data_IF_682792318937
#
_entry.id   IF_682792318937
#
_cell.length_a   1.000
_cell.length_b   1.000
_cell.length_c   1.000
_cell.angle_alpha   90.00
_cell.angle_beta   90.00
_cell.angle_gamma   90.00
#
_symmetry.space_group_name_H-M   'P 1'
#
loop_
_entity.id
_entity.type
_entity.pdbx_description
1 polymer ?
#
# COMPACT_ATOMS: atom_id res chain seq x y z
N UNK A 1 14.26 -16.74 3.41
CA UNK A 1 15.42 -15.60 2.46
C UNK A 1 15.52 -16.89 1.37
N UNK A 2 13.85 -17.17 0.84
CA UNK A 2 14.69 -17.69 -0.38
C UNK A 2 14.62 -16.88 -2.02
N UNK A 3 13.79 -15.73 -1.54
CA UNK A 3 13.65 -15.19 -2.90
C UNK A 3 14.52 -13.88 -3.01
N UNK A 4 15.03 -13.09 -1.64
CA UNK A 4 16.08 -12.35 -2.03
C UNK A 4 17.56 -13.29 -2.62
N UNK A 5 17.68 -14.77 -2.16
CA UNK A 5 18.85 -15.32 -2.95
C UNK A 5 18.44 -15.65 -4.15
N UNK A 6 17.64 -15.89 -4.43
CA UNK A 6 17.70 -15.90 -6.02
C UNK A 6 17.34 -15.17 -6.92
N UNK A 7 16.71 -13.62 -6.39
CA UNK A 7 17.07 -12.75 -6.87
C UNK A 7 18.14 -11.67 -6.84
N UNK A 8 19.29 -12.46 -6.03
CA UNK A 8 20.61 -11.69 -5.43
C UNK A 8 20.10 -10.44 -4.93
N UNK A 9 19.72 -9.87 -4.25
CA UNK A 9 18.96 -8.49 -3.58
C UNK A 9 19.62 -8.31 -2.26
N UNK A 10 20.26 -9.62 -1.71
CA UNK A 10 20.83 -9.54 -0.03
C UNK A 10 20.98 -8.32 0.57
N UNK A 11 21.65 -7.67 -0.35
CA UNK A 11 22.85 -6.92 0.02
C UNK A 11 21.71 -5.21 0.57
N UNK A 12 20.26 -5.20 -0.67
CA UNK A 12 19.41 -4.24 -0.65
C UNK A 12 18.04 -4.26 -0.20
N UNK A 13 17.91 -5.71 0.07
CA UNK A 13 16.36 -5.64 0.03
C UNK A 13 16.36 -6.73 1.59
N UNK A 14 15.61 -6.40 2.18
CA UNK A 14 14.86 -7.13 3.80
C UNK A 14 13.86 -7.70 3.87
N UNK A 15 13.51 -9.00 3.75
CA UNK A 15 12.52 -9.72 3.65
C UNK A 15 11.57 -9.68 5.18
N UNK A 16 11.03 -9.32 5.46
CA UNK A 16 10.03 -9.94 6.69
C UNK A 16 8.55 -10.69 6.55
N UNK A 17 9.40 -11.53 7.60
CA UNK A 17 7.76 -12.27 7.71
C UNK A 17 7.40 -12.04 9.01
N UNK A 18 5.92 -11.60 8.58
CA UNK A 18 4.99 -10.99 9.64
C UNK A 18 3.57 -10.82 9.26
N UNK A 19 2.56 -10.81 9.96
CA UNK A 19 1.17 -10.46 9.11
C UNK A 19 1.42 -8.86 8.39
N UNK A 20 1.12 -8.77 6.89
CA UNK A 20 1.19 -7.62 6.45
C UNK A 20 -0.11 -6.41 6.67
N UNK A 21 -0.81 -6.85 7.64
CA UNK A 21 -1.97 -6.11 8.12
C UNK A 21 -1.89 -5.59 9.46
N UNK A 22 -0.72 -6.11 10.53
CA UNK A 22 0.08 -6.03 11.20
C UNK A 22 0.91 -4.75 11.68
N UNK A 23 1.05 -4.65 12.83
CA UNK A 23 1.80 -3.28 13.08
C UNK A 23 2.95 -3.31 12.53
N UNK A 24 3.85 -5.26 12.64
CA UNK A 24 5.33 -5.67 12.85
C UNK A 24 5.86 -5.03 11.29
N UNK A 25 4.64 -5.46 9.79
CA UNK A 25 5.33 -5.32 9.19
C UNK A 25 5.98 -3.72 8.73
N UNK A 26 5.06 -2.23 9.19
CA UNK A 26 5.13 -1.33 9.03
C UNK A 26 6.50 -1.36 9.77
N UNK A 27 7.06 -1.42 11.10
CA UNK A 27 7.73 -1.13 12.24
C UNK A 27 9.14 -1.05 11.97
N UNK A 28 8.89 -2.42 10.73
CA UNK A 28 10.31 -2.89 10.12
C UNK A 28 10.55 -2.08 8.89
N UNK A 29 9.77 -1.23 8.19
CA UNK A 29 10.01 -0.42 7.27
C UNK A 29 11.17 0.27 7.68
N UNK A 30 11.95 1.16 6.62
CA UNK A 30 12.76 2.23 6.80
C UNK A 30 11.81 3.06 6.51
N UNK A 31 12.33 4.64 7.36
CA UNK A 31 11.71 5.48 6.99
C UNK A 31 12.75 6.73 7.14
N UNK A 32 12.60 7.96 6.31
CA UNK A 32 11.16 8.17 5.38
C UNK A 32 11.17 6.78 3.64
N UNK A 33 10.18 6.62 3.56
CA UNK A 33 10.21 5.75 2.18
C UNK A 33 9.31 6.32 0.94
N UNK A 34 10.00 6.49 -0.20
CA UNK A 34 9.58 6.98 -1.35
C UNK A 34 7.98 6.45 -1.93
N UNK A 35 8.08 5.34 -1.73
CA UNK A 35 7.08 4.32 -2.48
C UNK A 35 6.64 3.49 -1.76
N UNK A 36 5.26 3.29 -1.58
CA UNK A 36 4.94 2.16 -0.91
C UNK A 36 3.86 1.15 -2.10
N UNK A 37 3.91 -0.30 -2.28
CA UNK A 37 3.61 -1.07 -3.14
C UNK A 37 2.27 -1.91 -2.04
N UNK A 38 1.04 -1.41 -1.96
CA UNK A 38 -0.20 -2.10 -1.39
C UNK A 38 -0.74 -2.91 -2.72
N UNK A 39 -0.20 -4.16 -2.90
CA UNK A 39 -1.42 -5.56 -3.55
C UNK A 39 -2.29 -6.99 -2.81
N UNK A 40 -2.66 -6.28 -2.20
CA UNK A 40 -3.24 -7.39 -1.42
C UNK A 40 -4.37 -8.67 -2.10
N UNK A 41 -4.69 -9.93 -1.32
CA UNK A 41 -5.22 -10.59 -2.34
C UNK A 41 -6.46 -10.37 -2.60
N UNK A 42 -6.96 -10.16 -3.83
CA UNK A 42 -8.34 -10.17 -4.18
C UNK A 42 -9.50 -10.77 -3.19
N UNK A 43 -9.45 -11.95 -2.70
CA UNK A 43 -10.61 -12.34 -1.53
C UNK A 43 -10.58 -11.11 -0.77
N UNK A 44 -9.22 -10.43 -0.13
CA UNK A 44 -9.48 -9.64 1.06
C UNK A 44 -9.66 -8.26 0.87
N UNK A 45 -10.38 -8.02 -0.65
CA UNK A 45 -10.84 -6.77 -1.10
C UNK A 45 -11.71 -6.77 -1.49
N UNK A 46 -12.55 -8.14 -1.43
CA UNK A 46 -13.91 -8.23 -2.32
C UNK A 46 -14.60 -8.37 -0.78
N UNK A 47 -13.91 -8.99 0.44
CA UNK A 47 -15.24 -9.08 1.44
C UNK A 47 -14.72 -7.70 2.38
N UNK A 48 -15.65 -7.29 2.65
CA UNK A 48 -16.06 -5.57 3.54
C UNK A 48 -14.70 -5.65 4.96
N UNK A 49 -14.97 -6.59 5.52
CA UNK A 49 -14.44 -6.32 6.73
C UNK A 49 -13.02 -6.21 6.64
N UNK A 50 -12.27 -7.47 5.75
CA UNK A 50 -11.17 -7.57 5.18
C UNK A 50 -10.30 -5.94 4.88
N UNK A 51 -11.31 -5.62 3.87
CA UNK A 51 -11.58 -4.64 2.89
C UNK A 51 -10.97 -3.61 4.45
N UNK A 52 -11.51 -3.14 4.95
CA UNK A 52 -11.64 -2.12 5.90
C UNK A 52 -10.03 -2.17 6.23
N UNK A 53 -9.75 -3.25 6.81
CA UNK A 53 -8.37 -3.24 7.21
C UNK A 53 -7.21 -3.22 6.13
N UNK A 54 -7.90 -3.42 5.09
CA UNK A 54 -6.11 -3.29 4.37
C UNK A 54 -6.35 -1.49 4.20
N UNK A 55 -8.00 -1.03 3.97
CA UNK A 55 -7.62 0.13 3.81
C UNK A 55 -7.15 1.58 5.06
N UNK A 56 -7.29 0.70 6.03
CA UNK A 56 -6.78 1.26 7.72
C UNK A 56 -5.25 0.97 7.48
N UNK A 57 -4.89 -0.19 7.20
CA UNK A 57 -3.55 -0.62 6.73
C UNK A 57 -3.00 0.24 5.58
N UNK A 58 -3.45 0.83 4.56
CA UNK A 58 -2.96 1.70 3.58
C UNK A 58 -2.92 3.35 4.54
N UNK A 59 -3.66 3.91 5.12
CA UNK A 59 -3.50 4.77 5.84
C UNK A 59 -2.72 4.99 6.69
N UNK A 60 -2.28 3.86 7.84
CA UNK A 60 -1.17 3.74 8.51
C UNK A 60 0.23 3.93 7.92
N UNK A 61 0.56 4.01 6.38
CA UNK A 61 1.71 4.29 5.65
C UNK A 61 1.94 5.17 5.91
N UNK A 62 1.18 6.33 5.96
CA UNK A 62 1.36 7.55 6.05
C UNK A 62 2.60 7.79 6.62
N UNK A 63 2.83 7.55 7.67
CA UNK A 63 3.71 7.91 9.17
C UNK A 63 5.58 7.05 8.54
N UNK A 64 5.37 6.78 7.34
CA UNK A 64 6.40 5.54 6.58
C UNK A 64 7.32 6.88 5.62
N UNK A 65 6.04 8.14 5.28
CA UNK A 65 6.79 8.83 3.89
C UNK A 65 6.95 10.10 4.57
N UNK A 66 8.06 10.98 4.29
CA UNK A 66 8.41 12.27 3.98
C UNK A 66 7.08 13.06 3.52
N UNK A 67 7.75 14.23 3.43
CA UNK A 67 6.49 15.09 2.47
C UNK A 67 6.20 14.91 0.77
N UNK A 68 6.80 14.25 0.27
CA UNK A 68 7.60 13.25 -0.80
C UNK A 68 7.06 11.93 -0.99
N UNK A 69 6.23 11.25 -1.77
CA UNK A 69 6.34 9.84 -1.87
C UNK A 69 4.78 9.65 -2.74
N UNK A 70 4.87 8.01 -2.48
CA UNK A 70 3.38 7.48 -3.36
C UNK A 70 3.12 6.45 -2.75
N UNK A 71 1.89 6.58 -2.43
CA UNK A 71 1.35 5.23 -1.76
C UNK A 71 0.37 4.46 -3.44
N UNK A 72 1.23 3.26 -3.96
CA UNK A 72 0.41 2.70 -4.80
C UNK A 72 -0.60 1.11 -4.46
N UNK A 73 -1.89 1.43 -4.13
CA UNK A 73 -2.69 0.54 -4.01
C UNK A 73 -3.15 -0.46 -5.17
N UNK A 74 -3.54 -1.63 -5.35
CA UNK A 74 -4.03 -2.12 -6.25
C UNK A 74 -5.18 -2.95 -5.81
N UNK A 75 -6.64 -2.71 -6.24
CA UNK A 75 -7.73 -3.22 -5.95
C UNK A 75 -8.52 -3.86 -7.60
N UNK A 76 -9.10 -4.75 -6.61
CA UNK A 76 -9.91 -5.78 -7.87
C UNK A 76 -11.21 -4.48 -8.94
N UNK A 77 -11.88 -3.69 -6.91
CA UNK A 77 -13.11 -3.02 -7.54
C UNK A 77 -12.80 -1.92 -7.41
N UNK A 78 -13.20 -0.92 -7.97
CA UNK A 78 -13.10 0.56 -7.52
C UNK A 78 -14.45 0.95 -7.25
N UNK A 79 -14.14 1.39 -5.47
CA UNK A 79 -14.95 2.35 -4.65
C UNK A 79 -15.78 3.44 -5.19
N UNK A 80 -17.16 4.13 -5.01
CA UNK A 80 -17.21 5.18 -6.15
C UNK A 80 -16.74 5.36 -7.25
N UNK A 81 -17.10 6.86 -7.97
CA UNK A 81 -16.68 7.30 -9.46
C UNK A 81 -14.64 7.61 -9.08
N UNK A 82 -14.73 8.63 -8.39
CA UNK A 82 -12.95 9.11 -7.44
C UNK A 82 -12.26 7.87 -6.73
N UNK A 83 -12.65 6.61 -6.75
CA UNK A 83 -11.70 5.81 -5.86
C UNK A 83 -11.65 6.40 -4.45
N UNK A 84 -11.33 5.10 -3.64
CA UNK A 84 -11.75 5.68 -2.18
C UNK A 84 -10.36 6.45 -1.56
N UNK A 85 -11.11 7.47 -0.92
CA UNK A 85 -10.53 8.47 -0.62
C UNK A 85 -9.25 8.19 0.99
N UNK A 86 -8.04 8.47 1.32
CA UNK A 86 -7.38 8.08 2.34
C UNK A 86 -6.73 9.02 3.79
N UNK A 87 -6.81 8.93 4.76
CA UNK A 87 -7.01 9.77 5.66
C UNK A 87 -5.00 10.50 5.43
N UNK A 88 -4.77 11.71 5.80
CA UNK A 88 -3.64 11.95 5.76
C UNK A 88 -2.72 11.68 4.13
N UNK A 89 -3.52 11.47 2.82
CA UNK A 89 -3.19 11.89 1.62
C UNK A 89 -3.54 12.71 0.60
N UNK A 90 -3.38 13.01 -0.14
CA UNK A 90 -4.14 13.24 -1.50
C UNK A 90 -4.36 12.17 -2.59
N UNK A 91 -5.10 12.68 -3.46
CA UNK A 91 -5.64 11.22 -4.34
C UNK A 91 -7.03 11.16 -4.03
N UNK A 92 -7.20 9.57 -4.54
CA UNK A 92 -6.35 8.89 -5.80
C UNK A 92 -6.64 9.32 -7.04
N UNK A 93 -5.45 9.22 -7.91
CA UNK A 93 -5.82 9.00 -9.45
C UNK A 93 -6.03 7.45 -9.76
N UNK A 94 -6.98 7.32 -10.31
CA UNK A 94 -7.56 6.01 -10.53
C UNK A 94 -7.15 5.75 -11.85
N UNK A 95 -6.03 4.29 -11.88
CA UNK A 95 -6.08 3.66 -13.44
C UNK A 95 -6.31 2.66 -13.16
N UNK A 96 -7.52 2.29 -14.68
CA UNK A 96 -7.84 1.04 -15.00
C UNK A 96 -7.23 0.69 -16.37
N UNK A 97 -6.80 -0.73 -15.72
CA UNK A 97 -6.02 -1.54 -16.86
C UNK A 97 -7.10 -2.76 -17.24
N UNK A 98 -7.76 -3.48 -16.45
CA UNK A 98 -8.62 -4.10 -16.54
C UNK A 98 -9.84 -3.94 -16.50
N UNK A 99 -11.05 -4.99 -16.71
CA UNK A 99 -12.48 -5.04 -15.76
C UNK A 99 -12.68 -5.04 -14.26
N UNK A 100 -11.47 -5.67 -13.39
CA UNK A 100 -11.08 -5.93 -12.35
C UNK A 100 -9.49 -5.65 -12.13
N UNK A 101 -9.32 -4.64 -12.51
CA UNK A 101 -7.72 -4.39 -12.06
C UNK A 101 -8.06 -2.92 -11.92
N UNK A 102 -7.77 -1.92 -10.75
CA UNK A 102 -7.50 -0.73 -10.50
C UNK A 102 -6.33 -0.70 -10.00
N UNK A 103 -5.40 0.87 -10.29
CA UNK A 103 -4.36 0.99 -9.63
C UNK A 103 -4.72 2.54 -9.07
N UNK A 104 -4.69 2.46 -7.41
CA UNK A 104 -5.16 3.90 -7.42
C UNK A 104 -3.78 4.38 -6.32
N UNK A 105 -3.32 5.79 -7.01
CA UNK A 105 -2.40 6.63 -6.75
C UNK A 105 -2.48 7.55 -5.75
N UNK A 106 -1.37 7.62 -4.56
CA UNK A 106 -1.83 8.40 -3.17
C UNK A 106 -0.58 8.95 -3.01
N UNK A 107 -0.39 9.92 -2.48
CA UNK A 107 0.46 11.36 -2.70
C UNK A 107 0.29 12.02 -0.57
N UNK A 108 1.38 11.29 -0.01
CA UNK A 108 1.19 12.06 1.26
C UNK A 108 0.60 13.28 1.34
N UNK A 109 0.02 13.83 2.29
CA UNK A 109 -0.38 15.27 2.83
C UNK A 109 0.52 15.79 3.30
N UNK A 110 1.36 16.95 3.13
CA UNK A 110 2.03 17.30 3.86
C UNK A 110 1.92 17.53 5.32
N UNK A 111 2.87 17.43 6.54
CA UNK A 111 2.25 17.51 8.02
C UNK A 111 2.26 19.10 8.15
N UNK A 112 1.06 19.78 8.17
CA UNK A 112 1.31 21.08 8.92
C UNK A 112 2.20 21.75 9.75
#
# INVERSE_FOLDING_TARGET
>A
DYNCKNLRVETRATAVLADALGPVALARAPKPVDIVFLDPPYALMEDEKTRASVLEQAVRTRELFADSGFLVLRSPILWGEDGQKLEGFNGPEVHKFTKSMFVLLYSPRPSA
#
